data_IF_834824017085
#
_entry.id   IF_834824017085
#
_cell.length_a   1.000
_cell.length_b   1.000
_cell.length_c   1.000
_cell.angle_alpha   90.00
_cell.angle_beta   90.00
_cell.angle_gamma   90.00
#
_symmetry.space_group_name_H-M   'P 1'
#
loop_
_entity.id
_entity.type
_entity.pdbx_description
1 polymer ?
#
# COMPACT_ATOMS: atom_id res chain seq x y z
N UNK A 1 -0.62 21.43 -2.46
CA UNK A 1 -0.23 21.33 -0.98
C UNK A 1 -1.15 19.46 -0.76
N UNK A 2 -0.04 18.84 0.40
CA UNK A 2 -0.40 17.55 0.47
C UNK A 2 -1.68 17.47 0.85
N UNK A 3 -2.72 18.03 1.75
CA UNK A 3 -4.06 17.42 2.13
C UNK A 3 -5.00 17.46 0.89
N UNK A 4 -4.58 18.12 -0.45
CA UNK A 4 -5.89 18.14 -1.09
C UNK A 4 -5.17 17.58 -2.32
N UNK A 5 -4.30 16.93 -2.03
CA UNK A 5 -3.92 15.86 -2.81
C UNK A 5 -4.53 14.37 -2.79
N UNK A 6 -4.46 14.32 -0.77
CA UNK A 6 -4.81 12.96 -0.10
C UNK A 6 -6.43 12.76 -0.73
N UNK A 7 -6.97 14.23 -0.40
CA UNK A 7 -8.72 14.69 -0.99
C UNK A 7 -8.57 14.08 -2.15
N UNK A 8 -8.54 14.23 -3.17
CA UNK A 8 -8.67 14.12 -4.18
C UNK A 8 -8.37 13.03 -4.64
N UNK A 9 -7.32 12.29 -4.14
CA UNK A 9 -6.97 10.90 -4.19
C UNK A 9 -8.19 10.15 -3.76
N UNK A 10 -8.93 10.20 -1.97
CA UNK A 10 -10.08 9.16 -1.64
C UNK A 10 -11.63 10.22 -2.21
N UNK A 11 -11.93 11.07 -2.74
CA UNK A 11 -12.88 11.24 -3.64
C UNK A 11 -13.07 11.01 -4.73
N UNK A 12 -12.05 11.12 -4.94
CA UNK A 12 -11.67 10.51 -6.78
C UNK A 12 -12.50 8.88 -6.82
N UNK A 13 -11.37 8.20 -6.06
CA UNK A 13 -12.03 6.56 -5.47
C UNK A 13 -13.51 6.87 -5.31
N UNK A 14 -14.36 7.68 -4.30
CA UNK A 14 -15.65 7.41 -3.93
C UNK A 14 -16.49 7.66 -5.07
N UNK A 15 -16.37 8.84 -5.87
CA UNK A 15 -16.96 9.22 -7.27
C UNK A 15 -16.73 7.82 -8.20
N UNK A 16 -15.67 7.13 -8.25
CA UNK A 16 -15.37 6.20 -9.10
C UNK A 16 -16.17 4.59 -8.71
N UNK A 17 -15.68 4.28 -7.96
CA UNK A 17 -16.60 3.27 -7.16
C UNK A 17 -18.43 3.40 -7.07
N UNK A 18 -18.70 4.89 -6.91
CA UNK A 18 -20.14 4.89 -7.02
C UNK A 18 -20.75 4.93 -7.81
N UNK A 19 -19.84 5.35 -9.05
CA UNK A 19 -20.00 5.30 -10.54
C UNK A 19 -20.71 3.72 -10.90
N UNK A 20 -19.45 3.20 -10.49
CA UNK A 20 -19.55 1.46 -11.01
C UNK A 20 -20.97 1.01 -9.90
N UNK A 21 -21.36 0.90 -8.90
CA UNK A 21 -22.06 0.95 -7.95
C UNK A 21 -23.38 0.99 -8.22
N UNK A 22 -23.44 2.19 -8.78
CA UNK A 22 -24.64 3.16 -9.38
C UNK A 22 -26.23 2.13 -8.99
N UNK A 23 -26.25 0.74 -9.14
CA UNK A 23 -27.26 -0.12 -8.95
C UNK A 23 -27.56 -0.88 -7.92
N UNK A 24 -25.84 -1.14 -7.42
CA UNK A 24 -26.13 -2.29 -6.40
C UNK A 24 -24.98 -1.41 -4.75
N UNK A 25 -25.46 -0.25 -4.62
CA UNK A 25 -24.44 0.50 -3.81
C UNK A 25 -25.65 -0.15 -2.21
N UNK A 26 -26.84 -0.56 -2.11
CA UNK A 26 -27.49 -0.67 -1.24
C UNK A 26 -26.98 -1.96 -0.31
N UNK A 27 -27.09 -2.81 -0.68
CA UNK A 27 -26.41 -4.23 -0.63
C UNK A 27 -24.54 -4.20 -0.27
N UNK A 28 -24.06 -3.39 -0.59
CA UNK A 28 -22.43 -3.22 -0.28
C UNK A 28 -22.10 -2.38 0.59
N UNK A 29 -22.98 -1.34 0.89
CA UNK A 29 -23.32 -0.57 2.23
C UNK A 29 -23.82 -1.03 3.44
N UNK A 30 -24.05 -2.52 3.75
CA UNK A 30 -24.61 -3.37 4.15
C UNK A 30 -22.92 -4.35 4.94
N UNK A 31 -22.58 -3.64 6.00
CA UNK A 31 -21.61 -4.51 6.18
C UNK A 31 -21.76 -5.61 7.66
N UNK A 32 -21.49 -6.62 7.97
CA UNK A 32 -21.49 -7.36 9.08
C UNK A 32 -20.18 -7.27 9.86
N UNK A 33 -19.13 -6.34 9.74
CA UNK A 33 -18.18 -5.49 10.56
C UNK A 33 -17.59 -4.49 10.40
N UNK A 34 -18.68 -3.24 10.75
CA UNK A 34 -18.42 -2.26 10.58
C UNK A 34 -17.46 -1.67 11.81
N UNK A 35 -17.09 -2.50 12.80
CA UNK A 35 -15.91 -1.64 13.07
C UNK A 35 -14.42 -2.09 12.47
N UNK A 36 -14.42 -3.16 12.30
CA UNK A 36 -12.98 -3.79 11.21
C UNK A 36 -13.11 -2.59 10.11
N UNK A 37 -14.21 -2.19 9.36
CA UNK A 37 -14.18 -1.25 8.27
C UNK A 37 -14.04 0.11 8.43
N UNK A 38 -13.96 0.62 10.13
CA UNK A 38 -13.78 1.79 10.39
C UNK A 38 -11.91 2.10 10.82
N UNK A 39 -11.75 0.88 11.29
CA UNK A 39 -10.31 1.14 12.23
C UNK A 39 -9.50 0.32 10.60
N UNK A 40 -9.58 -0.26 9.73
CA UNK A 40 -8.87 -0.37 8.37
C UNK A 40 -9.34 0.87 7.62
N UNK A 41 -10.01 1.67 7.29
CA UNK A 41 -10.36 2.68 6.95
C UNK A 41 -9.24 3.72 7.61
N UNK A 42 -9.65 4.16 8.77
CA UNK A 42 -8.74 4.77 9.39
C UNK A 42 -7.47 4.38 9.48
N UNK A 43 -6.74 3.44 9.51
CA UNK A 43 -5.45 2.79 9.04
C UNK A 43 -4.90 3.12 7.74
N UNK A 44 -5.46 2.95 6.79
CA UNK A 44 -5.14 3.28 5.64
C UNK A 44 -5.44 4.68 5.26
N UNK A 45 -5.67 5.29 5.71
CA UNK A 45 -5.69 7.03 5.68
C UNK A 45 -4.70 7.20 6.46
N UNK A 46 -4.86 6.70 7.63
CA UNK A 46 -3.14 7.20 8.24
C UNK A 46 -2.08 7.31 7.58
N UNK A 47 -2.14 5.83 7.20
CA UNK A 47 -0.98 5.45 6.13
C UNK A 47 -0.34 6.92 5.28
N UNK A 48 -1.75 6.91 4.56
CA UNK A 48 -1.84 7.84 3.53
C UNK A 48 -0.79 9.65 4.04
N UNK A 49 -1.54 9.36 5.23
CA UNK A 49 -1.45 10.98 5.84
C UNK A 49 0.23 10.55 6.25
N UNK A 50 0.41 9.84 7.13
CA UNK A 50 1.71 10.07 7.83
C UNK A 50 2.72 10.08 6.32
N UNK A 51 2.67 8.93 5.52
CA UNK A 51 3.44 9.73 4.48
C UNK A 51 3.83 10.70 4.14
N UNK A 52 2.51 11.27 3.27
CA UNK A 52 2.95 12.39 2.62
C UNK A 52 3.06 13.61 3.66
N UNK A 53 3.16 13.60 5.10
CA UNK A 53 3.55 14.53 6.05
C UNK A 53 4.87 13.96 6.57
N UNK A 54 5.74 13.60 6.17
CA UNK A 54 7.00 12.84 6.23
C UNK A 54 7.61 13.75 4.86
N UNK A 55 7.19 13.86 3.82
CA UNK A 55 8.05 14.30 2.60
C UNK A 55 8.95 15.78 2.62
N UNK A 56 8.29 16.56 3.36
CA UNK A 56 8.39 18.08 3.81
C UNK A 56 10.00 18.15 4.83
N UNK A 57 10.25 17.07 5.48
CA UNK A 57 10.99 16.81 6.64
C UNK A 57 12.15 15.57 6.25
N UNK A 58 12.15 14.93 5.39
CA UNK A 58 12.89 14.04 5.40
C UNK A 58 12.70 13.24 3.54
N UNK A 59 12.29 13.67 2.75
CA UNK A 59 12.03 13.63 1.24
C UNK A 59 11.94 12.29 0.97
N UNK A 60 12.15 11.76 -0.17
CA UNK A 60 10.86 10.98 -0.55
C UNK A 60 11.96 9.38 -0.37
N UNK A 61 12.97 9.64 -0.66
CA UNK A 61 14.16 8.38 -0.91
C UNK A 61 14.27 7.53 0.60
N UNK A 62 14.21 8.49 1.32
CA UNK A 62 14.30 8.09 3.36
C UNK A 62 12.60 7.76 3.87
N UNK A 63 12.30 8.73 3.25
CA UNK A 63 10.63 8.07 3.82
C UNK A 63 10.25 6.57 2.98
N UNK A 64 10.34 6.57 1.60
CA UNK A 64 10.26 5.06 1.34
C UNK A 64 11.15 4.13 1.86
N UNK A 65 12.19 4.34 1.97
CA UNK A 65 12.82 3.27 2.83
C UNK A 65 12.43 2.75 4.14
N UNK A 66 12.06 4.07 4.48
CA UNK A 66 11.50 3.43 6.21
C UNK A 66 10.50 2.93 6.36
N UNK A 67 9.15 3.45 5.28
CA UNK A 67 8.40 3.04 5.04
C UNK A 67 8.11 1.53 4.50
N UNK A 68 9.00 1.07 3.65
CA UNK A 68 9.33 -0.57 3.18
C UNK A 68 9.48 -1.33 4.04
N UNK A 69 9.80 -0.85 5.29
CA UNK A 69 9.38 -1.95 6.81
C UNK A 69 8.23 -2.37 6.55
N UNK A 70 6.95 -2.38 6.04
CA UNK A 70 5.93 -2.64 5.88
C UNK A 70 5.85 -4.02 5.49
N UNK A 71 6.04 -4.81 4.95
CA UNK A 71 6.42 -6.43 4.51
C UNK A 71 6.31 -6.94 5.41
N UNK A 72 7.61 -6.56 6.27
CA UNK A 72 8.22 -7.79 7.50
C UNK A 72 7.04 -7.19 8.55
N UNK A 73 6.34 -6.15 8.16
CA UNK A 73 5.46 -6.04 9.81
C UNK A 73 3.90 -6.94 9.25
N UNK A 74 3.45 -6.47 8.13
CA UNK A 74 2.57 -7.51 7.60
C UNK A 74 2.67 -9.07 7.55
N UNK A 75 3.88 -9.61 7.55
CA UNK A 75 4.27 -11.12 7.50
C UNK A 75 4.18 -11.75 9.40
N UNK A 76 5.36 -11.00 10.11
CA UNK A 76 5.13 -10.74 11.69
C UNK A 76 3.65 -10.84 12.03
N UNK A 77 2.82 -9.36 11.72
CA UNK A 77 1.44 -9.11 12.26
C UNK A 77 0.21 -10.94 12.02
N UNK A 78 0.32 -11.24 10.39
CA UNK A 78 -0.11 -11.96 9.97
C UNK A 78 -0.33 -13.71 10.86
N UNK A 79 1.44 -13.74 11.25
CA UNK A 79 1.42 -14.68 12.19
C UNK A 79 0.72 -14.84 13.51
N UNK A 80 0.85 -13.43 13.96
CA UNK A 80 0.83 -13.21 15.74
C UNK A 80 -0.42 -12.85 15.37
N UNK A 81 -1.20 -12.37 14.51
CA UNK A 81 -3.15 -11.61 15.01
C UNK A 81 -3.70 -12.46 13.87
N UNK A 82 -3.27 -13.37 12.88
CA UNK A 82 -4.28 -13.77 11.78
C UNK A 82 -4.02 -15.37 12.39
N UNK A 83 -2.94 -15.88 13.05
CA UNK A 83 -2.68 -17.41 12.88
C UNK A 83 -1.83 -17.98 11.67
N UNK A 84 -1.63 -17.02 11.02
CA UNK A 84 -0.80 -17.76 9.48
C UNK A 84 0.54 -18.59 9.82
N UNK A 85 0.59 -19.70 9.88
CA UNK A 85 2.09 -20.49 9.85
C UNK A 85 3.23 -19.94 9.08
N UNK A 86 3.84 -19.19 9.41
CA UNK A 86 5.39 -18.40 8.90
C UNK A 86 6.28 -19.84 8.68
N UNK A 87 6.04 -20.01 7.50
CA UNK A 87 7.09 -20.98 7.08
C UNK A 87 8.42 -20.58 6.53
N UNK A 88 9.76 -21.12 7.25
CA UNK A 88 10.80 -20.60 7.14
C UNK A 88 11.25 -19.95 5.50
N UNK A 89 10.41 -20.68 4.66
CA UNK A 89 10.39 -19.80 2.84
C UNK A 89 10.07 -18.10 2.81
N UNK A 90 8.88 -18.40 3.66
CA UNK A 90 8.73 -17.45 3.77
C UNK A 90 9.38 -15.76 4.33
N UNK A 91 9.51 -16.60 5.50
CA UNK A 91 10.52 -15.25 6.54
C UNK A 91 11.77 -15.16 5.21
N UNK A 92 12.53 -15.94 4.93
CA UNK A 92 13.62 -15.89 3.64
C UNK A 92 13.11 -14.85 2.85
N UNK A 93 12.31 -15.26 2.06
CA UNK A 93 11.94 -13.99 1.05
C UNK A 93 11.50 -12.87 1.17
N UNK A 94 10.77 -12.45 2.44
CA UNK A 94 11.01 -11.21 2.88
C UNK A 94 12.38 -10.52 3.36
N UNK A 95 13.03 -11.22 4.06
CA UNK A 95 14.40 -10.53 4.17
C UNK A 95 15.26 -10.72 3.14
N UNK A 96 15.28 -11.57 2.25
CA UNK A 96 15.62 -11.58 1.00
C UNK A 96 15.36 -10.13 0.33
N UNK A 97 13.90 -9.82 0.23
CA UNK A 97 13.55 -8.74 -0.69
C UNK A 97 13.75 -7.46 0.03
N UNK A 98 13.72 -7.76 1.49
CA UNK A 98 14.23 -6.46 1.84
C UNK A 98 15.30 -5.80 1.98
N UNK A 99 16.65 -6.63 2.05
CA UNK A 99 17.96 -6.35 1.53
C UNK A 99 18.26 -5.82 -0.01
N UNK A 100 17.36 -6.54 -1.02
CA UNK A 100 17.11 -5.75 -1.96
C UNK A 100 16.89 -4.90 -1.77
N UNK A 101 15.75 -4.12 -1.34
CA UNK A 101 15.22 -2.59 -1.17
C UNK A 101 16.17 -2.27 -0.14
N UNK A 102 16.82 -2.35 0.44
CA UNK A 102 17.93 -1.39 1.33
C UNK A 102 19.28 -1.08 -0.04
N UNK A 103 19.39 -1.98 -0.09
CA UNK A 103 20.23 -2.12 -1.34
C UNK A 103 20.27 -1.14 -2.58
N UNK A 104 18.72 -0.92 -2.93
CA UNK A 104 18.30 0.18 -3.79
C UNK A 104 18.07 1.59 -3.18
N UNK A 105 17.56 1.42 -2.24
CA UNK A 105 17.39 2.57 -1.04
C UNK A 105 18.96 3.37 -0.87
N UNK A 106 19.47 2.63 -0.15
CA UNK A 106 20.69 3.26 0.24
C UNK A 106 20.64 4.09 1.29
N UNK A 107 19.98 4.03 2.74
CA UNK A 107 19.47 4.92 3.59
C UNK A 107 21.04 5.90 4.24
N UNK A 108 21.05 6.48 3.99
CA UNK A 108 22.31 7.63 4.33
C UNK A 108 22.16 7.72 5.92
N UNK A 109 23.14 8.39 6.30
CA UNK A 109 23.80 8.83 7.83
C UNK A 109 22.65 9.68 8.54
N UNK A 110 21.98 10.37 7.46
CA UNK A 110 20.77 11.16 8.01
C UNK A 110 19.61 10.85 8.24
N UNK A 111 19.19 9.41 8.49
CA UNK A 111 18.18 9.01 8.29
C UNK A 111 17.43 9.01 9.84
N UNK A 112 18.30 9.09 11.14
CA UNK A 112 17.73 9.46 12.71
C UNK A 112 17.45 10.44 13.08
N UNK A 113 16.27 11.06 12.21
CA UNK A 113 15.56 12.38 12.63
C UNK A 113 14.17 12.40 13.14
N UNK A 114 13.93 12.89 14.39
CA UNK A 114 12.47 12.56 15.02
C UNK A 114 11.43 12.44 13.59
N UNK A 115 11.33 13.13 12.74
CA UNK A 115 10.58 13.18 11.43
C UNK A 115 10.37 11.94 10.71
N UNK A 116 11.17 10.67 10.94
CA UNK A 116 11.47 9.46 10.92
C UNK A 116 10.09 8.83 11.49
N UNK A 117 9.74 9.18 12.43
CA UNK A 117 8.59 8.93 12.70
C UNK A 117 7.33 8.34 12.21
N UNK A 118 7.16 9.17 11.03
CA UNK A 118 6.23 9.58 10.53
C UNK A 118 6.06 8.31 9.63
N UNK A 119 6.89 8.00 8.71
CA UNK A 119 7.09 6.74 7.86
C UNK A 119 7.17 5.49 8.80
N UNK A 120 7.68 5.68 9.75
CA UNK A 120 7.27 4.39 10.76
C UNK A 120 5.99 4.08 11.14
N UNK A 121 5.16 5.35 11.19
CA UNK A 121 3.53 4.96 11.40
C UNK A 121 2.84 5.08 10.42
N UNK A 122 3.35 5.72 9.25
CA UNK A 122 2.78 5.21 8.28
C UNK A 122 3.03 3.38 7.33
N UNK A 123 4.35 2.66 7.83
CA UNK A 123 4.34 1.37 7.67
C UNK A 123 3.53 0.49 8.12
N UNK A 124 3.71 1.09 9.91
CA UNK A 124 2.34 0.55 10.69
C UNK A 124 0.95 0.40 10.49
N UNK A 125 0.55 1.40 9.97
CA UNK A 125 -0.86 1.53 9.65
C UNK A 125 -0.91 1.16 8.25
N UNK A 126 -0.36 1.11 7.27
CA UNK A 126 -0.41 0.10 6.21
C UNK A 126 -0.76 -1.47 6.63
N UNK A 127 0.44 -1.93 7.39
CA UNK A 127 0.36 -3.44 8.10
C UNK A 127 -0.90 -3.56 8.30
N UNK A 128 -1.46 -2.39 9.54
CA UNK A 128 -2.69 -2.67 9.97
C UNK A 128 -3.94 -2.85 9.36
N UNK A 129 -3.68 -1.68 8.18
CA UNK A 129 -4.87 -2.26 7.30
C UNK A 129 -4.98 -3.21 6.17
N UNK A 130 -3.54 -4.28 6.33
CA UNK A 130 -3.25 -5.16 5.41
C UNK A 130 -3.89 -6.41 6.20
N UNK A 131 -3.67 -6.56 7.59
CA UNK A 131 -4.09 -7.46 8.33
C UNK A 131 -5.58 -7.45 8.68
N UNK A 132 -6.09 -6.06 8.56
CA UNK A 132 -7.60 -6.28 8.58
C UNK A 132 -8.46 -6.45 7.02
N UNK A 133 -7.88 -6.03 6.12
CA UNK A 133 -8.01 -6.85 5.27
C UNK A 133 -8.66 -8.03 4.68
N UNK A 134 -7.24 -8.87 5.23
CA UNK A 134 -7.54 -10.28 5.11
C UNK A 134 -7.89 -10.79 6.44
N UNK A 135 -7.96 -9.96 7.53
CA UNK A 135 -9.15 -10.75 8.19
C UNK A 135 -10.75 -10.60 8.20
N UNK A 136 -10.91 -9.39 7.57
CA UNK A 136 -12.88 -9.31 6.41
C UNK A 136 -12.45 -10.48 5.69
N UNK A 137 -11.79 -10.81 5.19
CA UNK A 137 -11.27 -11.70 3.90
C UNK A 137 -12.32 -11.75 2.60
N UNK A 138 -12.44 -13.44 2.38
CA UNK A 138 -13.44 -13.32 1.02
C UNK A 138 -14.73 -13.03 2.05
N UNK A 139 -15.33 -13.25 3.46
CA UNK A 139 -16.29 -12.85 4.01
C UNK A 139 -17.26 -11.50 3.11
N UNK A 140 -16.88 -10.47 2.64
CA UNK A 140 -17.39 -9.38 2.46
C UNK A 140 -16.90 -8.93 1.16
N UNK A 141 -17.88 -8.05 0.57
CA UNK A 141 -17.16 -7.92 -0.94
C UNK A 141 -16.14 -6.49 -0.99
N UNK A 142 -15.18 -6.61 -1.51
CA UNK A 142 -14.01 -6.02 -2.01
C UNK A 142 -14.81 -4.17 -2.06
N UNK A 143 -15.61 -4.42 -3.22
CA UNK A 143 -16.39 -2.93 -3.04
C UNK A 143 -16.84 -2.27 -1.75
N UNK A 144 -16.91 -3.08 -0.68
CA UNK A 144 -17.67 -2.54 1.04
C UNK A 144 -16.05 -2.01 1.05
N UNK A 145 -15.32 -2.59 1.27
CA UNK A 145 -13.78 -2.32 1.52
C UNK A 145 -12.84 -0.77 1.04
N UNK A 146 -14.24 -0.65 -0.25
CA UNK A 146 -13.39 0.63 -1.09
C UNK A 146 -14.24 1.10 -1.03
N UNK A 147 -15.91 1.57 -0.47
CA UNK A 147 -16.49 2.41 -0.03
C UNK A 147 -16.54 3.04 1.14
N UNK A 148 -16.07 2.30 2.41
CA UNK A 148 -15.94 2.94 3.47
C UNK A 148 -14.78 3.48 3.27
N UNK A 149 -13.26 2.67 3.01
CA UNK A 149 -11.84 3.71 2.69
C UNK A 149 -12.12 5.40 2.07
N UNK A 150 -12.91 5.23 0.87
CA UNK A 150 -12.97 6.44 0.55
C UNK A 150 -13.95 7.31 0.96
N UNK A 151 -15.07 6.83 1.31
CA UNK A 151 -16.43 7.73 2.40
C UNK A 151 -15.05 8.61 3.46
N UNK A 152 -14.26 7.17 4.11
CA UNK A 152 -13.96 7.79 5.57
C UNK A 152 -12.51 9.15 4.90
N UNK A 153 -11.71 8.48 4.19
CA UNK A 153 -10.83 9.62 3.83
C UNK A 153 -11.12 10.77 2.81
N UNK A 154 -12.31 10.99 1.92
CA UNK A 154 -12.66 12.17 1.87
C UNK A 154 -13.40 12.76 3.03
N UNK A 155 -14.19 12.64 3.84
CA UNK A 155 -14.91 13.28 5.29
C UNK A 155 -13.93 13.65 5.82
N UNK A 156 -12.52 12.77 6.34
CA UNK A 156 -11.55 13.21 7.45
C UNK A 156 -10.38 14.71 6.44
N UNK A 157 -10.27 13.86 5.53
CA UNK A 157 -9.47 15.20 4.38
C UNK A 157 -10.20 16.39 3.87
N UNK A 158 -11.65 16.09 3.42
CA UNK A 158 -12.42 16.92 3.53
C UNK A 158 -12.57 18.41 4.84
N UNK A 159 -12.30 18.09 5.73
CA UNK A 159 -12.12 18.93 6.82
C UNK A 159 -11.71 19.69 7.07
N UNK A 160 -10.01 19.46 6.74
CA UNK A 160 -9.05 20.41 6.59
C UNK A 160 -9.13 21.14 5.00
N UNK A 161 -9.60 20.63 3.83
CA UNK A 161 -9.47 21.28 2.60
C UNK A 161 -10.11 22.79 3.12
N UNK A 162 -10.95 23.24 3.64
CA UNK A 162 -10.90 24.96 3.38
C UNK A 162 -10.09 25.85 3.96
N UNK A 163 -8.88 24.85 4.96
CA UNK A 163 -7.74 26.03 5.44
C UNK A 163 -6.57 25.86 4.75
N UNK A 164 -6.76 24.60 3.52
CA UNK A 164 -5.48 24.58 3.04
C UNK A 164 -6.04 24.95 0.85
N UNK A 165 -6.95 24.79 0.92
CA UNK A 165 -7.25 25.00 -0.70
C UNK A 165 -6.52 25.48 -1.45
N UNK A 166 -6.02 24.97 -2.62
CA UNK A 166 -5.36 26.61 -3.54
C UNK A 166 -5.83 25.90 -4.76
N UNK A 167 -6.17 26.79 -5.64
CA UNK A 167 -7.13 26.58 -6.94
C UNK A 167 -5.87 25.69 -7.75
N UNK A 168 -6.83 24.77 -7.83
CA UNK A 168 -6.18 23.54 -9.13
C UNK A 168 -6.06 24.31 -10.22
N UNK A 169 -4.59 24.14 -11.19
CA UNK A 169 -4.79 24.73 -12.68
C UNK A 169 -5.84 23.95 -13.13
N UNK A 170 -6.19 24.48 -14.50
CA UNK A 170 -6.70 23.56 -15.73
C UNK A 170 -5.64 22.27 -16.43
N UNK A 171 -4.37 23.26 -16.50
CA UNK A 171 -3.58 21.83 -16.76
C UNK A 171 -3.20 20.82 -16.26
N UNK A 172 -3.27 20.66 -14.63
CA UNK A 172 -3.02 19.96 -13.78
C UNK A 172 -4.14 19.08 -13.72
N UNK A 173 -5.56 18.90 -14.10
CA UNK A 173 -6.49 18.36 -13.77
C UNK A 173 -6.92 16.58 -14.09
N UNK A 174 -6.21 16.42 -15.39
CA UNK A 174 -5.75 15.55 -15.76
C UNK A 174 -4.82 14.31 -14.81
N UNK A 175 -3.95 15.24 -14.45
CA UNK A 175 -2.74 14.26 -13.31
C UNK A 175 -3.77 14.35 -12.23
N UNK A 176 -4.78 14.74 -11.81
CA UNK A 176 -5.69 14.53 -10.28
C UNK A 176 -6.59 13.15 -11.23
N UNK A 177 -7.28 13.04 -12.13
CA UNK A 177 -7.87 12.47 -12.61
C UNK A 177 -7.07 11.02 -12.83
N UNK A 178 -5.89 11.34 -13.25
CA UNK A 178 -5.07 9.89 -13.37
C UNK A 178 -4.75 9.18 -12.45
N UNK A 179 -4.46 10.43 -10.88
CA UNK A 179 -4.37 9.82 -9.89
C UNK A 179 -5.79 8.95 -9.04
N UNK A 180 -6.69 9.76 -9.14
CA UNK A 180 -8.21 9.00 -8.84
C UNK A 180 -8.35 7.73 -9.50
N UNK A 181 -8.03 7.57 -11.04
CA UNK A 181 -8.12 6.27 -11.30
C UNK A 181 -7.46 5.29 -10.97
N UNK A 182 -5.62 5.53 -11.59
CA UNK A 182 -4.75 4.66 -11.51
C UNK A 182 -4.68 4.29 -9.95
N UNK A 183 -4.95 4.70 -8.97
CA UNK A 183 -4.97 4.61 -7.02
C UNK A 183 -6.20 3.93 -6.94
N UNK A 184 -7.63 3.86 -7.55
CA UNK A 184 -8.60 3.11 -7.22
C UNK A 184 -8.26 1.68 -8.04
N UNK A 185 -8.03 1.37 -9.00
CA UNK A 185 -7.41 0.39 -9.85
C UNK A 185 -6.36 -0.39 -9.08
N UNK A 186 -5.86 0.17 -8.41
CA UNK A 186 -4.42 -0.16 -7.71
C UNK A 186 -5.03 -0.61 -6.19
N UNK A 187 -5.93 -0.06 -5.42
CA UNK A 187 -6.49 -0.03 -3.97
C UNK A 187 -7.50 -1.33 -4.30
N UNK A 188 -8.36 -1.76 -5.68
CA UNK A 188 -9.07 -2.72 -6.16
C UNK A 188 -7.98 -3.95 -5.75
N UNK A 189 -6.77 -4.14 -6.57
CA UNK A 189 -6.21 -5.35 -6.75
C UNK A 189 -5.68 -5.56 -5.23
N UNK A 190 -5.08 -4.57 -4.44
CA UNK A 190 -4.54 -4.73 -2.98
C UNK A 190 -5.57 -5.77 -2.32
N UNK A 191 -7.12 -4.77 -2.36
CA UNK A 191 -8.00 -5.37 -1.25
C UNK A 191 -8.12 -6.87 -1.84
N UNK A 192 -8.35 -6.79 -3.25
CA UNK A 192 -8.87 -8.76 -3.39
C UNK A 192 -7.64 -9.52 -3.48
N UNK A 193 -5.81 -8.84 -3.52
CA UNK A 193 -5.31 -10.11 -2.96
C UNK A 193 -5.24 -10.40 -1.71
N UNK A 194 -5.34 -9.56 -0.30
CA UNK A 194 -5.35 -9.99 0.80
C UNK A 194 -6.43 -10.36 1.02
N UNK A 195 -7.76 -10.32 0.42
CA UNK A 195 -9.11 -10.85 0.64
C UNK A 195 -8.87 -12.40 0.60
N UNK A 196 -8.02 -12.81 -0.93
CA UNK A 196 -7.99 -14.15 -0.86
C UNK A 196 -7.16 -14.74 -0.90
N UNK A 197 -5.90 -14.30 -0.08
CA UNK A 197 -4.92 -14.87 -0.17
C UNK A 197 -3.98 -14.46 1.40
N UNK A 198 -3.21 -15.46 1.77
CA UNK A 198 -2.63 -14.65 2.77
C UNK A 198 -1.88 -13.83 2.87
N UNK A 199 -1.77 -13.07 3.76
CA UNK A 199 -1.33 -11.73 3.43
C UNK A 199 0.39 -11.97 3.98
N UNK A 200 1.12 -12.84 4.75
CA UNK A 200 2.30 -13.38 4.38
C UNK A 200 2.95 -13.80 2.53
N UNK A 201 2.02 -14.31 1.78
CA UNK A 201 2.25 -14.71 0.75
C UNK A 201 2.31 -13.08 -0.21
N UNK A 202 1.51 -12.19 0.04
CA UNK A 202 1.52 -11.25 -0.37
C UNK A 202 2.22 -9.81 -0.06
N UNK A 203 2.90 -10.12 0.81
CA UNK A 203 3.40 -8.79 1.88
C UNK A 203 5.28 -8.84 0.51
N UNK A 204 5.81 -9.60 0.25
CA UNK A 204 6.81 -9.64 -0.43
C UNK A 204 7.08 -8.94 -1.54
N UNK A 205 5.61 -8.90 -2.55
CA UNK A 205 5.25 -8.64 -3.51
C UNK A 205 4.98 -6.59 -3.75
N UNK A 206 5.27 -6.37 -2.13
CA UNK A 206 5.04 -4.64 -2.01
C UNK A 206 6.32 -4.20 -2.36
N UNK A 207 7.29 -5.01 -1.85
CA UNK A 207 8.49 -4.19 -2.82
C UNK A 207 9.02 -4.52 -3.93
N UNK A 208 7.83 -4.91 -4.99
CA UNK A 208 8.05 -4.91 -6.96
C UNK A 208 7.88 -3.34 -7.41
N UNK A 209 7.17 -2.60 -5.91
CA UNK A 209 6.74 -0.92 -6.07
C UNK A 209 8.14 -0.33 -6.24
N UNK A 210 8.99 -0.62 -5.79
CA UNK A 210 10.47 0.00 -6.06
C UNK A 210 10.92 0.00 -7.35
N UNK A 211 10.52 -1.64 -8.10
CA UNK A 211 11.16 -1.97 -9.33
C UNK A 211 10.57 -1.01 -10.32
N UNK A 212 8.94 -0.80 -10.16
CA UNK A 212 8.50 -0.04 -10.95
C UNK A 212 8.42 1.46 -10.84
N UNK A 213 8.90 1.84 -9.65
CA UNK A 213 9.49 3.31 -9.18
C UNK A 213 10.42 3.58 -9.90
N UNK A 214 11.16 2.15 -10.11
CA UNK A 214 12.46 3.38 -10.77
C UNK A 214 12.39 3.18 -12.23
N UNK A 215 11.90 2.07 -12.89
CA UNK A 215 11.55 1.81 -14.60
C UNK A 215 10.63 3.22 -14.63
N UNK A 216 9.83 3.78 -13.80
CA UNK A 216 8.64 5.08 -14.61
C UNK A 216 9.68 6.04 -14.05
N UNK A 217 11.18 6.32 -13.22
CA UNK A 217 11.57 7.02 -13.04
C UNK A 217 12.77 7.60 -14.08
N UNK A 218 13.37 6.44 -14.74
CA UNK A 218 13.81 6.40 -16.00
C UNK A 218 13.02 7.01 -17.30
N UNK A 219 11.56 5.93 -17.31
CA UNK A 219 10.96 7.06 -18.85
C UNK A 219 10.42 7.87 -18.75
N UNK A 220 10.00 8.74 -17.41
CA UNK A 220 9.86 10.04 -17.50
C UNK A 220 10.48 10.99 -17.33
N UNK A 221 11.40 10.58 -16.28
CA UNK A 221 12.12 11.52 -15.94
C UNK A 221 13.79 11.59 -15.82
N UNK A 222 13.65 10.82 -16.82
CA UNK A 222 15.56 10.30 -17.08
C UNK A 222 16.65 10.17 -16.54
N UNK A 223 15.74 9.27 -14.92
CA UNK A 223 16.60 9.60 -14.38
C UNK A 223 16.98 7.73 -14.43
N UNK A 224 18.12 7.25 -15.13
CA UNK A 224 18.63 6.18 -15.30
C UNK A 224 19.17 5.49 -14.35
N UNK A 225 18.60 3.74 -14.26
CA UNK A 225 19.16 3.38 -12.60
C UNK A 225 20.67 3.03 -12.36
N UNK A 226 20.89 3.81 -11.55
CA UNK A 226 22.83 3.19 -11.34
C UNK A 226 22.66 1.23 -11.16
N UNK A 227 23.94 0.92 -10.82
CA UNK A 227 24.25 -0.11 -11.11
C UNK A 227 23.54 -1.38 -9.53
N UNK A 228 23.53 -0.57 -8.60
CA UNK A 228 23.27 -0.84 -7.65
C UNK A 228 21.37 -1.21 -7.33
N UNK A 229 21.15 -0.13 -8.04
CA UNK A 229 19.89 -0.07 -8.26
C UNK A 229 19.03 -1.30 -8.92
N UNK A 230 20.21 -1.77 -9.95
CA UNK A 230 19.69 -2.74 -11.24
C UNK A 230 19.60 -4.29 -10.51
N UNK A 231 20.87 -4.15 -9.32
CA UNK A 231 20.83 -5.38 -8.46
C UNK A 231 20.26 -5.63 -7.53
N UNK A 232 19.54 -4.58 -6.54
CA UNK A 232 18.64 -4.60 -6.00
C UNK A 232 17.18 -5.22 -6.15
N UNK A 233 17.01 -4.23 -7.46
CA UNK A 233 15.75 -4.65 -8.34
C UNK A 233 15.33 -6.25 -8.97
N UNK A 234 16.85 -6.76 -9.35
CA UNK A 234 16.92 -8.25 -9.54
C UNK A 234 16.63 -9.10 -8.56
N UNK A 235 17.07 -8.48 -7.13
CA UNK A 235 17.13 -9.53 -6.00
C UNK A 235 15.64 -9.60 -5.40
N UNK A 236 14.96 -8.20 -5.15
CA UNK A 236 13.55 -8.09 -4.80
C UNK A 236 13.01 -8.99 -6.04
N UNK A 237 12.92 -9.09 -7.33
CA UNK A 237 12.17 -10.02 -8.24
C UNK A 237 12.61 -11.04 -7.77
N UNK A 238 13.84 -11.59 -8.07
CA UNK A 238 14.39 -12.97 -7.43
C UNK A 238 13.42 -13.69 -6.24
N UNK A 239 13.29 -12.81 -5.21
CA UNK A 239 12.90 -13.42 -4.20
C UNK A 239 11.25 -13.30 -4.38
N UNK A 240 10.60 -12.42 -4.85
CA UNK A 240 9.12 -12.22 -5.24
C UNK A 240 9.15 -13.92 -5.95
N UNK A 241 9.89 -13.93 -7.10
CA UNK A 241 9.29 -15.29 -7.98
C UNK A 241 10.04 -16.75 -6.90
N UNK A 242 11.11 -16.57 -6.33
CA UNK A 242 11.16 -17.65 -5.71
C UNK A 242 10.19 -18.15 -4.27
N UNK A 243 9.12 -16.97 -3.90
CA UNK A 243 8.12 -17.55 -2.85
C UNK A 243 7.21 -17.87 -3.88
N UNK A 244 6.94 -17.29 -4.81
CA UNK A 244 5.78 -18.04 -5.64
C UNK A 244 5.58 -19.17 -5.99
N UNK A 245 6.62 -19.49 -6.62
CA UNK A 245 7.08 -20.85 -7.23
C UNK A 245 7.43 -21.92 -6.55
N UNK A 246 7.81 -21.93 -4.92
CA UNK A 246 7.47 -22.27 -4.00
C UNK A 246 6.48 -22.95 -3.84
N UNK A 247 5.41 -21.77 -3.60
CA UNK A 247 4.06 -21.78 -3.18
C UNK A 247 3.27 -22.30 -4.11
N UNK A 248 3.80 -22.30 -5.40
CA UNK A 248 2.52 -22.92 -6.20
C UNK A 248 3.18 -24.59 -6.35
N UNK A 249 4.56 -24.55 -6.50
CA UNK A 249 4.20 -25.98 -5.81
C UNK A 249 3.96 -26.83 -4.44
N UNK A 250 3.79 -26.27 -3.74
CA UNK A 250 3.54 -27.11 -2.75
C UNK A 250 1.94 -26.69 -2.83
N UNK A 251 0.95 -26.44 -3.14
CA UNK A 251 -0.22 -26.10 -3.43
C UNK A 251 -0.77 -27.62 -4.45
N UNK A 252 0.14 -27.80 -5.20
CA UNK A 252 0.10 -29.10 -6.17
C UNK A 252 0.42 -30.43 -5.83
N UNK A 253 1.46 -29.87 -4.53
CA UNK A 253 1.50 -31.56 -3.66
C UNK A 253 -0.08 -32.24 -3.50
N UNK A 254 -0.27 -33.45 -3.83
CA UNK A 254 -1.40 -34.69 -3.74
C UNK A 254 -0.84 -34.30 -2.05
N UNK A 255 -2.30 -34.24 -0.82
CA UNK A 255 -2.29 -34.48 0.02
C UNK A 255 -1.73 -35.98 0.45
N UNK A 256 -0.75 -36.78 1.21
CA UNK A 256 -0.28 -37.86 1.19
C UNK A 256 -1.13 -38.14 2.70
#
# INVERSE_FOLDING_TARGET
PAPQVIWVRFAGQLLLVLLILRHHLGPVLRTRFPVLHFWRSASQFGATTFFFLSLPFIGLTEATAIADINPVLITLGAALFLGEKLGRRRIAGVVVALIGALIVIRPGAGVFTWWAVLPLLCAISYATSALLTRKIGAQESVWASMVYAALFGTIVAGIALPFVWEPIATADLWQFALIACLGTGAQLCIIRSFSITEASIVAPFAYLGIVFATFWGAVLYGQWPDRWTVIGALVIVGAGLYVWHREHRASRAPAA
#
